data_IF_849510929707
#
_entry.id   IF_849510929707
#
_cell.length_a   1.000
_cell.length_b   1.000
_cell.length_c   1.000
_cell.angle_alpha   90.00
_cell.angle_beta   90.00
_cell.angle_gamma   90.00
#
_symmetry.space_group_name_H-M   'P 1'
#
loop_
_entity.id
_entity.type
_entity.pdbx_description
1 polymer ?
#
# COMPACT_ATOMS: atom_id res chain seq x y z
N UNK A 1 -0.60 -5.60 -24.38
CA UNK A 1 0.10 -6.22 -23.31
C UNK A 1 -0.97 -5.40 -21.88
N UNK A 2 -1.74 -6.56 -21.01
CA UNK A 2 -1.85 -6.12 -19.79
C UNK A 2 -1.49 -6.25 -18.58
N UNK A 3 -1.35 -5.30 -17.80
CA UNK A 3 -0.63 -5.67 -16.49
C UNK A 3 -1.55 -4.94 -14.71
N UNK A 4 -1.51 -5.62 -13.68
CA UNK A 4 -2.10 -5.53 -12.95
C UNK A 4 -1.33 -5.00 -11.79
N UNK A 5 -1.19 -3.70 -11.39
CA UNK A 5 -0.22 -3.39 -10.37
C UNK A 5 -1.65 -3.49 -8.81
N UNK A 6 -1.44 -4.44 -7.88
CA UNK A 6 -2.07 -4.32 -7.16
C UNK A 6 -1.76 -3.41 -5.94
N UNK A 7 -3.07 -3.19 -5.06
CA UNK A 7 -2.52 -2.13 -3.63
C UNK A 7 -2.08 -3.06 -2.42
N UNK A 8 -1.87 -2.22 -1.98
CA UNK A 8 -1.22 -2.67 -0.39
C UNK A 8 -2.01 -2.57 0.67
N UNK A 9 -1.88 -3.33 2.15
CA UNK A 9 -2.33 -2.52 3.65
C UNK A 9 -1.45 -2.97 4.48
N UNK A 10 -0.79 -2.27 5.22
CA UNK A 10 -0.13 -1.70 6.83
C UNK A 10 -0.92 -2.68 8.12
N UNK A 11 -0.10 -3.75 8.08
CA UNK A 11 -0.69 -4.38 9.45
C UNK A 11 0.17 -4.07 10.27
N UNK A 12 -0.52 -3.28 11.28
CA UNK A 12 0.31 -2.02 12.38
C UNK A 12 1.71 -1.08 11.92
N UNK A 13 1.76 -0.18 12.49
CA UNK A 13 3.02 0.80 11.57
C UNK A 13 3.39 1.59 13.01
N UNK A 14 4.41 1.02 13.30
CA UNK A 14 5.05 2.04 14.57
C UNK A 14 5.75 2.94 14.04
N UNK A 15 6.06 3.82 14.54
CA UNK A 15 7.03 5.25 14.00
C UNK A 15 8.24 4.79 15.47
N UNK A 16 9.13 4.56 15.14
CA UNK A 16 9.85 4.48 16.60
C UNK A 16 11.24 5.58 16.83
N UNK A 17 11.62 6.28 15.50
CA UNK A 17 12.42 7.35 15.69
C UNK A 17 12.06 8.27 14.48
N UNK A 18 12.91 9.22 15.04
CA UNK A 18 12.71 10.94 14.44
C UNK A 18 14.10 11.02 13.58
N UNK A 19 14.73 10.66 12.08
CA UNK A 19 16.45 10.93 12.62
C UNK A 19 16.59 12.28 11.46
N UNK A 20 17.90 13.14 12.28
CA UNK A 20 17.96 14.39 11.81
C UNK A 20 17.88 15.02 10.58
N UNK A 21 17.52 14.06 9.52
CA UNK A 21 17.20 13.94 7.83
C UNK A 21 15.92 14.72 8.03
N UNK A 22 15.13 14.47 9.15
CA UNK A 22 13.35 14.78 9.02
C UNK A 22 12.59 13.08 8.90
N UNK A 23 13.38 12.53 7.86
CA UNK A 23 13.06 10.99 8.12
C UNK A 23 12.75 10.23 8.84
N UNK A 24 11.40 9.23 9.31
CA UNK A 24 11.70 8.08 10.37
C UNK A 24 11.31 6.93 10.48
N UNK A 25 11.89 6.38 11.40
CA UNK A 25 11.97 4.96 11.21
C UNK A 25 10.92 4.25 11.34
N UNK A 26 10.62 3.34 10.76
CA UNK A 26 8.94 2.77 11.02
C UNK A 26 9.21 1.05 11.21
N UNK A 27 8.23 0.63 11.54
CA UNK A 27 8.42 -0.92 11.53
C UNK A 27 6.34 -1.31 11.18
N UNK A 28 5.84 -2.14 10.47
CA UNK A 28 5.03 -2.61 9.71
C UNK A 28 5.26 -3.78 8.91
N UNK A 29 4.00 -4.02 8.80
CA UNK A 29 4.06 -5.93 8.08
C UNK A 29 2.98 -5.23 6.19
N UNK A 30 4.17 -5.04 5.54
CA UNK A 30 3.47 -4.78 4.05
C UNK A 30 2.77 -6.15 3.63
N UNK A 31 1.62 -5.56 3.17
CA UNK A 31 0.59 -7.36 3.06
C UNK A 31 0.13 -6.55 1.47
N UNK A 32 0.13 -7.28 0.21
CA UNK A 32 -0.36 -7.06 -0.93
C UNK A 32 -1.54 -7.46 -1.11
N UNK A 33 -2.17 -7.13 -1.64
CA UNK A 33 -4.28 -7.55 -1.66
C UNK A 33 -4.58 -7.63 -3.38
N UNK A 34 -5.66 -8.01 -3.41
CA UNK A 34 -6.20 -8.14 -4.82
C UNK A 34 -7.16 -7.25 -5.20
N UNK A 35 -6.75 -5.92 -5.05
CA UNK A 35 -7.06 -4.70 -5.59
C UNK A 35 -6.56 -3.81 -6.56
N UNK A 36 -6.45 -3.57 -8.01
CA UNK A 36 -6.18 -3.78 -8.83
C UNK A 36 -6.00 -2.23 -9.60
N UNK A 37 -5.41 -1.89 -10.24
CA UNK A 37 -5.25 -0.78 -11.27
C UNK A 37 -4.98 -1.77 -12.47
N UNK A 38 -4.85 -1.48 -14.04
CA UNK A 38 -4.30 -1.64 -15.22
C UNK A 38 -4.07 -0.62 -16.07
N UNK A 39 -2.63 -1.21 -16.03
CA UNK A 39 -1.87 -0.90 -17.60
C UNK A 39 -1.88 -1.61 -18.63
N UNK A 40 -2.31 -0.62 -19.93
CA UNK A 40 -2.25 -1.28 -21.38
C UNK A 40 -0.98 -0.96 -21.54
N UNK A 41 -0.06 -2.03 -22.05
CA UNK A 41 1.09 -1.24 -22.86
C UNK A 41 1.40 -1.95 -24.34
N UNK A 42 1.24 -0.83 -25.16
CA UNK A 42 1.70 -1.23 -26.25
C UNK A 42 3.16 -0.17 -27.40
N UNK A 43 3.72 -0.79 -28.06
CA UNK A 43 5.06 -0.07 -29.03
C UNK A 43 4.35 0.51 -29.70
N UNK A 44 5.13 1.64 -29.96
CA UNK A 44 5.21 2.93 -30.41
C UNK A 44 6.52 3.86 -30.64
N UNK A 45 5.89 4.88 -31.54
CA UNK A 45 6.90 5.63 -31.93
C UNK A 45 7.41 6.59 -31.42
N UNK A 46 6.77 7.29 -30.40
CA UNK A 46 6.88 7.82 -29.68
C UNK A 46 6.10 7.82 -27.83
N UNK A 47 6.74 8.10 -26.93
CA UNK A 47 5.67 8.08 -25.57
C UNK A 47 4.66 8.85 -25.56
N UNK A 48 3.54 8.31 -25.30
CA UNK A 48 2.33 8.27 -24.67
C UNK A 48 1.92 7.83 -23.66
N UNK A 49 1.32 8.70 -22.60
CA UNK A 49 0.62 8.09 -21.37
C UNK A 49 -1.02 8.96 -21.12
N UNK A 50 -1.86 8.16 -20.69
CA UNK A 50 -3.87 8.15 -21.00
C UNK A 50 -3.91 8.08 -19.86
N UNK A 51 -4.91 8.12 -19.19
CA UNK A 51 -5.11 8.19 -18.10
C UNK A 51 -7.02 7.83 -18.09
N UNK A 52 -7.77 6.76 -17.33
CA UNK A 52 -9.02 6.64 -17.02
C UNK A 52 -9.18 6.74 -15.55
N UNK A 53 -10.65 5.88 -15.03
CA UNK A 53 -10.87 6.07 -13.61
C UNK A 53 -10.70 6.84 -12.95
N UNK A 54 -10.11 6.93 -11.34
CA UNK A 54 -9.71 7.88 -11.16
C UNK A 54 -8.77 9.01 -10.85
N UNK A 55 -9.39 10.22 -11.28
CA UNK A 55 -8.52 11.51 -11.21
C UNK A 55 -7.15 11.53 -10.75
N UNK A 56 -6.13 11.49 -11.85
CA UNK A 56 -4.90 11.79 -11.13
C UNK A 56 -3.94 13.05 -11.46
N UNK A 57 -4.05 14.33 -10.07
CA UNK A 57 -4.06 15.23 -10.28
C UNK A 57 -2.40 15.63 -10.39
N UNK A 58 -1.98 16.94 -10.96
CA UNK A 58 -0.72 17.54 -10.89
C UNK A 58 -0.41 16.95 -13.05
N UNK A 59 1.08 17.37 -13.28
CA UNK A 59 1.48 17.64 -14.43
C UNK A 59 1.72 15.82 -14.73
N UNK A 60 1.40 15.65 -16.33
CA UNK A 60 1.55 13.96 -16.64
C UNK A 60 3.12 13.89 -16.71
N UNK A 61 4.08 14.59 -16.44
CA UNK A 61 5.82 14.64 -16.20
C UNK A 61 5.99 14.36 -15.08
N UNK A 62 4.79 14.10 -14.31
CA UNK A 62 5.40 13.49 -12.90
C UNK A 62 5.05 12.18 -12.51
N UNK A 63 3.83 11.74 -13.44
CA UNK A 63 3.08 10.33 -13.08
C UNK A 63 4.74 9.31 -12.92
N UNK A 64 4.17 8.77 -12.39
CA UNK A 64 5.08 7.52 -11.69
C UNK A 64 5.74 6.78 -13.12
N UNK A 65 4.34 6.29 -14.39
CA UNK A 65 4.80 5.80 -14.97
C UNK A 65 5.69 5.73 -16.01
N UNK A 66 5.90 7.65 -16.40
CA UNK A 66 6.48 8.11 -17.01
C UNK A 66 8.11 8.13 -16.41
N UNK A 67 8.19 8.33 -15.09
CA UNK A 67 9.50 8.28 -14.29
C UNK A 67 9.92 6.72 -14.14
N UNK A 68 9.27 5.71 -13.78
CA UNK A 68 9.54 4.01 -14.58
C UNK A 68 10.35 3.72 -15.58
N UNK A 69 9.33 4.56 -16.99
CA UNK A 69 10.09 3.94 -18.39
C UNK A 69 11.51 4.80 -18.13
N UNK A 70 11.14 6.39 -18.01
CA UNK A 70 12.93 7.26 -17.98
C UNK A 70 13.94 6.96 -17.16
N UNK A 71 13.81 6.11 -15.63
CA UNK A 71 14.80 5.22 -14.79
C UNK A 71 14.92 3.91 -15.67
N UNK A 72 14.48 3.32 -16.18
CA UNK A 72 14.74 1.83 -16.75
C UNK A 72 15.58 2.39 -17.97
N UNK A 73 15.76 3.22 -18.87
CA UNK A 73 16.41 3.83 -19.37
C UNK A 73 16.42 3.16 -20.79
N UNK A 74 15.64 3.09 -21.53
CA UNK A 74 15.53 2.38 -22.69
C UNK A 74 15.05 3.56 -24.00
N UNK A 75 15.84 2.83 -24.94
CA UNK A 75 15.69 3.73 -26.69
C UNK A 75 14.07 3.60 -26.98
N UNK A 76 13.50 2.18 -26.54
CA UNK A 76 12.02 2.16 -26.98
C UNK A 76 10.75 2.80 -26.88
N UNK A 77 9.98 3.14 -27.39
CA UNK A 77 8.79 4.52 -26.98
C UNK A 77 7.70 3.34 -26.85
N UNK A 78 6.51 3.65 -25.97
CA UNK A 78 5.39 3.05 -25.53
C UNK A 78 4.60 4.06 -25.78
N UNK A 79 3.44 3.58 -26.07
CA UNK A 79 1.82 3.71 -25.99
C UNK A 79 1.45 3.44 -24.70
N UNK A 80 0.92 4.26 -23.59
CA UNK A 80 0.28 3.38 -22.17
C UNK A 80 -0.91 4.34 -22.17
N UNK A 81 -1.66 3.25 -21.39
CA UNK A 81 -3.20 3.63 -20.86
C UNK A 81 -3.05 3.05 -19.42
N UNK A 82 -3.16 3.70 -18.29
CA UNK A 82 -3.50 3.33 -16.83
C UNK A 82 -4.71 3.45 -16.61
N UNK A 83 -5.22 2.79 -16.41
CA UNK A 83 -6.86 2.83 -15.35
C UNK A 83 -6.80 2.67 -14.03
N UNK A 84 -7.17 3.83 -13.24
CA UNK A 84 -6.99 3.49 -11.87
C UNK A 84 -8.12 3.45 -10.95
N UNK A 85 -7.87 2.88 -10.21
CA UNK A 85 -9.11 2.18 -9.53
C UNK A 85 -8.42 1.85 -8.20
N UNK A 86 -7.35 1.94 -7.67
CA UNK A 86 -6.86 1.83 -6.11
C UNK A 86 -6.91 3.63 -5.89
N UNK A 87 -7.36 3.75 -4.66
CA UNK A 87 -7.91 5.37 -4.34
C UNK A 87 -6.12 5.73 -3.73
N UNK A 88 -6.42 7.26 -4.28
CA UNK A 88 -5.01 7.81 -4.85
C UNK A 88 -4.90 8.61 -3.05
N UNK A 89 -3.72 8.79 -2.98
CA UNK A 89 -3.22 8.85 -1.39
C UNK A 89 -3.80 8.79 -0.32
N UNK A 90 -4.36 7.00 -0.19
CA UNK A 90 -5.28 6.62 0.90
C UNK A 90 -4.19 5.58 1.78
N UNK A 91 -2.91 5.77 1.55
CA UNK A 91 -2.13 4.70 2.00
C UNK A 91 -1.90 3.27 1.45
N UNK A 92 -2.68 2.87 0.41
CA UNK A 92 -2.52 1.86 -0.66
C UNK A 92 -1.18 1.28 -1.34
N UNK A 93 -0.52 2.54 -1.59
CA UNK A 93 0.67 2.05 -1.93
C UNK A 93 0.10 1.94 -3.82
N UNK A 94 -0.74 2.26 -4.40
CA UNK A 94 -1.37 2.00 -5.56
C UNK A 94 -0.41 2.88 -7.19
N UNK A 95 0.15 4.06 -6.57
CA UNK A 95 0.70 4.87 -7.35
C UNK A 95 2.57 4.03 -7.37
N UNK A 96 2.84 3.47 -6.32
CA UNK A 96 4.38 2.70 -5.94
C UNK A 96 4.40 1.68 -7.40
N UNK A 97 2.72 0.34 -6.71
CA UNK A 97 2.79 0.22 -7.43
C UNK A 97 2.60 -0.27 -9.16
N UNK A 98 2.05 0.64 -9.51
CA UNK A 98 1.90 1.49 -11.19
C UNK A 98 3.25 1.57 -11.65
N UNK A 99 4.40 1.96 -10.83
CA UNK A 99 5.59 2.02 -11.32
C UNK A 99 6.56 1.02 -11.16
N UNK A 100 6.06 -0.02 -9.91
CA UNK A 100 7.43 -1.06 -9.90
C UNK A 100 6.50 -2.21 -10.90
N UNK A 101 5.73 -2.37 -10.82
CA UNK A 101 4.75 -3.54 -11.77
C UNK A 101 5.50 -3.54 -13.24
N UNK A 102 5.61 -1.92 -14.32
CA UNK A 102 6.08 -1.47 -14.84
C UNK A 102 7.73 -1.79 -15.31
N UNK A 103 8.34 -1.36 -13.96
CA UNK A 103 9.80 -1.75 -14.34
C UNK A 103 10.14 -3.14 -14.40
N UNK A 104 9.64 -3.99 -13.44
CA UNK A 104 9.55 -5.35 -13.48
C UNK A 104 9.11 -6.19 -14.83
N UNK A 105 7.96 -5.11 -15.59
CA UNK A 105 7.52 -5.54 -16.44
C UNK A 105 8.52 -5.91 -18.00
N UNK A 106 9.24 -4.33 -18.15
CA UNK A 106 10.05 -3.98 -19.00
C UNK A 106 11.72 -4.88 -18.68
N UNK A 107 12.25 -5.21 -17.26
CA UNK A 107 13.10 -5.36 -16.98
C UNK A 107 12.94 -7.72 -17.42
N UNK A 108 11.51 -7.91 -17.38
CA UNK A 108 11.28 -9.20 -18.02
C UNK A 108 11.54 -9.00 -18.91
N UNK A 109 10.71 -8.39 -20.03
CA UNK A 109 11.04 -8.23 -21.77
C UNK A 109 12.11 -7.96 -22.30
N UNK A 110 13.32 -6.78 -21.07
CA UNK A 110 14.53 -6.83 -21.96
C UNK A 110 15.83 -7.45 -20.85
N UNK A 111 15.95 -7.67 -20.06
CA UNK A 111 16.72 -8.28 -19.32
C UNK A 111 17.66 -7.58 -19.19
N UNK A 112 17.34 -6.48 -18.64
CA UNK A 112 18.82 -5.51 -18.48
C UNK A 112 19.60 -5.57 -17.74
N UNK A 113 18.81 -5.72 -16.03
CA UNK A 113 19.18 -5.42 -14.63
C UNK A 113 19.07 -6.60 -14.03
N UNK A 114 19.58 -7.01 -13.05
CA UNK A 114 19.49 -7.81 -11.72
C UNK A 114 18.60 -7.58 -10.92
N UNK A 115 17.96 -8.18 -10.15
CA UNK A 115 17.15 -8.30 -9.08
C UNK A 115 17.32 -6.98 -7.93
N UNK A 116 18.83 -6.75 -7.87
CA UNK A 116 19.40 -5.85 -7.15
C UNK A 116 19.31 -4.40 -7.54
N UNK A 117 19.89 -4.42 -8.71
CA UNK A 117 19.64 -3.25 -9.70
C UNK A 117 18.23 -2.66 -9.77
N UNK A 118 17.83 -3.86 -10.21
CA UNK A 118 15.95 -3.29 -10.11
C UNK A 118 15.63 -2.52 -8.91
N UNK A 119 15.65 -3.22 -7.51
CA UNK A 119 15.40 -2.15 -6.28
C UNK A 119 16.18 -0.92 -6.09
N UNK A 120 17.12 -0.98 -6.41
CA UNK A 120 17.89 0.19 -6.08
C UNK A 120 17.08 1.27 -7.52
N UNK A 121 16.86 1.08 -8.26
CA UNK A 121 16.25 1.51 -9.89
C UNK A 121 14.59 1.65 -8.99
N UNK A 122 13.65 1.13 -8.06
CA UNK A 122 12.30 1.21 -8.43
C UNK A 122 12.62 2.32 -6.77
N UNK A 123 13.76 2.28 -5.92
CA UNK A 123 13.68 2.76 -4.60
C UNK A 123 13.67 4.21 -5.22
N UNK A 124 14.31 4.65 -6.02
CA UNK A 124 14.66 6.12 -6.73
C UNK A 124 12.96 6.63 -7.16
N UNK A 125 12.16 5.62 -7.64
CA UNK A 125 10.69 6.15 -7.79
C UNK A 125 10.32 6.20 -6.80
N UNK A 126 10.02 6.11 -5.46
CA UNK A 126 9.51 6.20 -4.00
C UNK A 126 9.75 4.86 -2.88
N UNK A 127 9.80 5.10 -1.76
CA UNK A 127 9.68 4.22 -0.95
C UNK A 127 9.12 2.62 -0.75
N UNK A 128 7.84 2.96 -1.31
CA UNK A 128 7.27 1.89 -1.58
C UNK A 128 7.34 0.99 -2.55
N UNK A 129 8.01 1.73 -3.91
CA UNK A 129 8.23 0.49 -4.82
C UNK A 129 9.23 -0.61 -4.92
N UNK A 130 10.27 -1.08 -3.85
CA UNK A 130 10.83 -2.06 -3.93
C UNK A 130 10.11 -3.33 -2.85
N UNK A 131 9.21 -3.01 -2.41
CA UNK A 131 8.21 -4.18 -1.26
C UNK A 131 7.37 -4.42 -2.91
N UNK A 132 6.79 -3.87 -4.16
CA UNK A 132 6.72 -4.54 -5.31
C UNK A 132 6.99 -5.21 -6.20
N UNK A 133 8.44 -4.68 -6.02
CA UNK A 133 9.24 -5.87 -7.34
C UNK A 133 9.40 -7.11 -6.37
N UNK A 134 9.18 -7.65 -5.15
CA UNK A 134 9.42 -9.33 -4.83
C UNK A 134 7.24 -9.31 -4.39
N UNK A 135 6.95 -8.33 -4.30
CA UNK A 135 5.25 -8.47 -4.14
C UNK A 135 4.85 -9.42 -3.20
N UNK A 136 5.41 -9.85 -2.01
CA UNK A 136 4.87 -10.87 -1.13
C UNK A 136 4.71 -9.95 0.49
N UNK A 137 3.86 -10.85 1.13
CA UNK A 137 3.95 -10.44 2.74
C UNK A 137 5.38 -10.08 3.21
N UNK A 138 6.13 -9.12 3.30
CA UNK A 138 6.83 -8.35 4.04
C UNK A 138 6.86 -8.08 5.86
N UNK A 139 7.96 -8.05 6.41
CA UNK A 139 8.34 -7.20 7.92
C UNK A 139 8.99 -6.08 7.05
N UNK A 140 8.72 -4.88 7.49
CA UNK A 140 9.31 -4.04 6.96
C UNK A 140 9.71 -2.98 7.78
N UNK A 141 10.89 -2.19 7.60
CA UNK A 141 11.85 -1.54 8.88
C UNK A 141 12.39 -0.42 7.81
N UNK A 142 13.20 0.19 8.88
CA UNK A 142 14.48 1.58 8.37
C UNK A 142 12.99 2.84 7.80
N UNK A 143 13.63 3.32 6.65
CA UNK A 143 12.80 4.03 6.63
C UNK A 143 11.60 3.52 5.43
N UNK A 144 11.37 2.26 5.55
CA UNK A 144 10.33 1.47 4.74
C UNK A 144 10.81 0.97 3.46
N UNK A 145 12.31 0.94 3.37
CA UNK A 145 13.46 0.13 2.98
C UNK A 145 13.59 -1.26 3.13
N UNK A 146 13.45 -1.53 4.03
CA UNK A 146 14.10 -2.95 4.85
C UNK A 146 12.98 -3.70 4.96
N UNK A 147 13.64 -4.96 4.35
CA UNK A 147 12.66 -6.03 4.01
C UNK A 147 12.63 -7.52 4.48
N UNK A 148 11.91 -8.15 5.18
CA UNK A 148 12.69 -9.13 6.08
C UNK A 148 11.40 -10.32 5.72
N UNK A 149 11.61 -11.85 5.68
CA UNK A 149 10.43 -12.83 5.73
C UNK A 149 9.73 -12.42 7.14
N UNK A 150 8.36 -12.89 6.66
CA UNK A 150 7.60 -13.30 8.23
C UNK A 150 6.68 -14.23 7.83
N UNK A 151 6.60 -15.43 9.01
CA UNK A 151 5.97 -16.34 8.83
C UNK A 151 4.38 -15.76 9.32
N UNK A 152 3.50 -15.15 8.09
CA UNK A 152 2.33 -14.88 8.37
C UNK A 152 1.56 -15.48 6.86
N UNK A 153 0.40 -16.05 7.60
CA UNK A 153 -0.88 -16.22 6.54
C UNK A 153 -2.26 -16.03 6.88
N UNK A 154 -2.31 -15.06 6.08
CA UNK A 154 -3.86 -14.53 6.13
C UNK A 154 -4.53 -14.89 5.26
N UNK A 155 -4.35 -15.74 4.28
CA UNK A 155 -5.05 -16.66 3.03
C UNK A 155 -6.60 -16.93 3.32
N UNK A 156 -6.90 -17.23 4.83
CA UNK A 156 -8.37 -17.66 4.86
C UNK A 156 -9.18 -16.61 4.93
N UNK A 157 -8.75 -15.23 4.92
CA UNK A 157 -9.16 -14.31 5.48
C UNK A 157 -9.88 -13.66 4.65
N UNK A 158 -10.83 -12.73 4.41
CA UNK A 158 -11.43 -12.23 3.75
C UNK A 158 -11.04 -10.02 4.49
N UNK A 159 -10.81 -9.39 3.34
CA UNK A 159 -10.15 -8.04 3.83
C UNK A 159 -11.07 -6.61 3.14
N UNK A 160 -11.64 -6.34 4.22
CA UNK A 160 -12.59 -5.02 3.68
C UNK A 160 -11.99 -3.79 3.56
N UNK A 161 -11.35 -3.25 2.45
CA UNK A 161 -10.95 -1.38 2.84
C UNK A 161 -12.44 -0.66 2.53
N UNK A 162 -12.42 0.25 3.20
CA UNK A 162 -13.39 1.18 3.52
C UNK A 162 -12.42 2.68 2.73
N UNK A 163 -12.58 3.29 1.80
CA UNK A 163 -12.28 4.64 1.63
C UNK A 163 -12.92 5.43 1.68
N UNK A 164 -12.76 6.65 2.37
CA UNK A 164 -13.39 7.93 2.80
C UNK A 164 -13.42 9.17 2.01
N UNK A 165 -12.99 8.74 0.65
CA UNK A 165 -12.72 10.13 0.08
C UNK A 165 -11.93 11.07 0.32
N UNK A 166 -11.51 10.87 1.30
CA UNK A 166 -10.76 11.99 2.18
C UNK A 166 -9.15 11.81 1.86
N UNK A 167 -8.45 12.23 1.54
CA UNK A 167 -6.93 11.95 1.52
C UNK A 167 -6.05 13.02 2.40
N UNK A 168 -5.40 12.09 3.08
CA UNK A 168 -4.26 12.79 4.32
C UNK A 168 -2.74 12.88 3.28
N UNK A 169 -2.73 14.19 3.82
CA UNK A 169 -1.22 14.46 3.03
C UNK A 169 0.22 13.56 4.19
N UNK A 170 0.96 12.76 3.84
CA UNK A 170 1.30 11.73 3.98
C UNK A 170 2.96 12.39 4.96
N UNK A 171 3.22 13.59 4.34
CA UNK A 171 4.21 14.52 4.87
C UNK A 171 3.50 15.03 6.07
N UNK A 172 2.71 16.02 5.84
CA UNK A 172 2.08 16.56 7.36
C UNK A 172 1.33 15.51 8.16
N UNK A 173 1.33 14.29 7.79
CA UNK A 173 1.29 13.02 8.78
C UNK A 173 2.34 12.80 9.58
N UNK A 174 3.45 12.97 9.29
CA UNK A 174 4.53 12.61 9.49
C UNK A 174 4.99 13.32 10.68
N UNK A 175 4.76 14.85 9.85
CA UNK A 175 5.03 16.23 11.02
C UNK A 175 4.47 16.03 12.46
N UNK A 176 3.28 15.66 12.42
CA UNK A 176 2.35 15.48 13.73
C UNK A 176 2.55 14.37 14.32
N UNK A 177 3.05 13.52 14.09
CA UNK A 177 3.50 11.97 14.60
C UNK A 177 4.68 12.25 16.08
N UNK A 178 4.63 12.02 17.11
CA UNK A 178 5.66 11.90 17.81
C UNK A 178 6.11 10.83 18.24
N UNK A 179 7.22 9.59 17.74
CA UNK A 179 7.62 8.91 17.62
C UNK A 179 8.06 8.12 19.38
N UNK A 180 7.19 6.84 19.03
CA UNK A 180 6.99 5.72 20.46
C UNK A 180 7.71 4.53 20.33
N UNK A 181 7.92 4.12 20.82
CA UNK A 181 8.39 2.64 20.92
C UNK A 181 7.48 2.00 21.56
N UNK A 182 7.24 0.92 20.50
CA UNK A 182 5.72 -0.24 20.66
C UNK A 182 6.47 -0.52 21.87
N UNK A 183 5.26 -0.71 22.79
CA UNK A 183 5.60 -2.03 23.97
C UNK A 183 5.33 -3.58 23.70
N UNK A 184 5.21 -4.06 22.27
CA UNK A 184 5.12 -5.60 22.18
C UNK A 184 6.08 -5.08 20.68
N UNK A 185 6.80 -6.15 20.32
CA UNK A 185 7.41 -6.78 19.40
C UNK A 185 6.10 -7.19 18.24
N UNK A 186 6.56 -6.26 16.58
CA UNK A 186 4.95 -6.12 16.15
C UNK A 186 5.24 -7.23 14.93
N UNK A 187 6.70 -8.26 14.61
CA UNK A 187 6.78 -9.01 13.83
C UNK A 187 6.15 -10.57 15.28
N UNK A 188 6.97 -10.32 16.43
CA UNK A 188 6.27 -11.34 17.37
C UNK A 188 5.14 -11.71 17.12
N UNK A 189 4.41 -10.72 17.62
CA UNK A 189 2.74 -10.87 17.68
C UNK A 189 2.06 -11.26 16.66
N UNK A 190 2.89 -10.48 15.30
CA UNK A 190 1.75 -11.27 14.09
C UNK A 190 2.67 -12.76 13.68
N UNK A 191 3.32 -13.35 14.29
CA UNK A 191 3.85 -14.41 13.82
C UNK A 191 3.05 -15.56 14.93
N UNK A 192 3.05 -15.03 16.29
CA UNK A 192 2.84 -15.91 17.20
C UNK A 192 1.24 -15.78 17.58
N UNK A 193 0.99 -14.55 17.61
CA UNK A 193 -0.88 -14.64 18.03
C UNK A 193 -1.82 -14.84 17.00
N UNK A 194 -2.86 -15.17 17.63
CA UNK A 194 -4.04 -15.18 17.10
C UNK A 194 -4.69 -13.63 16.41
N UNK A 195 -4.85 -13.79 14.93
CA UNK A 195 -5.24 -12.50 14.55
C UNK A 195 -6.70 -11.84 15.54
N UNK A 196 -7.86 -12.26 16.60
CA UNK A 196 -8.23 -11.81 17.14
C UNK A 196 -7.82 -10.86 18.63
N UNK A 197 -6.61 -11.83 18.79
CA UNK A 197 -5.89 -11.22 19.56
C UNK A 197 -5.40 -9.63 19.23
N UNK A 198 -4.65 -9.17 18.00
CA UNK A 198 -3.83 -8.19 17.32
C UNK A 198 -4.27 -7.45 17.95
N UNK A 199 -5.90 -6.48 18.14
CA UNK A 199 -5.94 -5.38 18.59
C UNK A 199 -5.33 -5.10 20.27
N UNK A 200 -5.01 -5.94 20.61
CA UNK A 200 -4.51 -5.84 22.09
C UNK A 200 -3.08 -5.30 22.20
N UNK A 201 -2.69 -5.88 20.85
CA UNK A 201 -0.66 -5.78 20.92
C UNK A 201 -0.47 -4.55 19.91
N UNK A 202 -1.28 -4.32 18.69
CA UNK A 202 -0.91 -3.79 17.49
C UNK A 202 -1.78 -2.33 17.18
N UNK A 203 -0.81 -1.43 16.72
CA UNK A 203 -1.83 -0.12 16.27
C UNK A 203 -1.38 0.49 15.24
N UNK A 204 -1.79 1.34 14.48
CA UNK A 204 -1.29 2.13 13.62
C UNK A 204 -0.69 3.81 14.47
N UNK A 205 0.49 4.17 14.35
CA UNK A 205 0.85 5.47 15.16
C UNK A 205 0.28 6.63 14.12
N UNK A 206 -0.64 6.70 12.83
CA UNK A 206 -0.95 7.63 12.13
C UNK A 206 -2.32 7.63 12.56
N UNK A 207 -3.03 6.46 13.69
CA UNK A 207 -4.52 6.73 13.64
C UNK A 207 -4.37 7.71 14.55
N UNK A 208 -4.71 8.44 15.33
CA UNK A 208 -4.86 9.41 16.34
C UNK A 208 -4.83 10.89 15.71
N UNK A 209 -3.37 11.05 14.27
CA UNK A 209 -3.79 12.09 13.46
C UNK A 209 -4.62 12.03 12.73
N UNK A 210 -4.57 10.71 11.84
CA UNK A 210 -5.86 11.08 10.72
C UNK A 210 -7.27 10.57 11.31
N UNK A 211 -7.32 10.20 12.58
CA UNK A 211 -8.68 10.34 13.31
C UNK A 211 -9.57 11.71 13.96
N UNK A 212 -7.95 12.52 13.88
CA UNK A 212 -8.39 14.25 14.53
C UNK A 212 -8.74 14.94 13.18
N UNK A 213 -8.26 14.62 11.96
CA UNK A 213 -8.82 15.28 10.82
C UNK A 213 -10.02 14.66 10.41
N UNK A 214 -10.15 13.42 10.38
CA UNK A 214 -11.24 13.06 9.52
C UNK A 214 -12.33 12.01 10.58
N UNK A 215 -12.83 12.74 11.21
CA UNK A 215 -13.87 11.88 12.04
C UNK A 215 -15.02 10.95 12.34
N UNK A 216 -15.16 10.44 10.76
CA UNK A 216 -15.89 9.63 10.62
C UNK A 216 -15.24 8.94 10.54
N UNK A 217 -13.70 8.71 10.51
CA UNK A 217 -12.66 7.06 10.49
C UNK A 217 -13.24 6.21 11.71
N UNK A 218 -13.13 6.82 12.68
CA UNK A 218 -13.51 5.98 13.98
C UNK A 218 -14.44 5.62 13.84
N UNK A 219 -16.01 6.22 13.11
CA UNK A 219 -17.08 5.71 13.34
C UNK A 219 -17.05 4.37 12.40
N UNK A 220 -15.83 4.29 11.08
CA UNK A 220 -15.88 3.19 10.13
C UNK A 220 -15.50 1.93 11.14
N UNK A 221 -14.19 2.22 11.91
CA UNK A 221 -13.54 1.61 12.75
C UNK A 221 -14.46 0.59 13.45
N UNK A 222 -15.11 1.12 14.62
CA UNK A 222 -16.14 1.23 15.28
C UNK A 222 -16.85 0.02 14.27
N UNK A 223 -17.77 0.45 13.53
CA UNK A 223 -18.55 -0.46 12.27
C UNK A 223 -18.34 -1.41 12.17
N UNK A 224 -16.40 -1.34 11.78
CA UNK A 224 -16.41 -2.77 11.15
C UNK A 224 -15.78 -3.47 11.99
N UNK A 225 -16.15 -3.43 12.98
CA UNK A 225 -15.68 -4.42 14.46
C UNK A 225 -16.86 -4.83 14.69
N UNK A 226 -17.60 -4.09 14.85
CA UNK A 226 -19.52 -4.71 15.10
C UNK A 226 -19.95 -5.90 14.10
N UNK A 227 -19.27 -5.70 12.92
CA UNK A 227 -19.97 -6.66 11.71
C UNK A 227 -18.96 -7.73 11.95
N UNK A 228 -18.08 -7.86 12.91
CA UNK A 228 -17.02 -8.89 12.96
C UNK A 228 -15.71 -9.00 12.18
N UNK A 229 -15.25 -7.91 12.27
CA UNK A 229 -13.66 -7.89 12.02
C UNK A 229 -13.12 -8.62 12.88
N UNK A 230 -11.75 -9.29 12.91
CA UNK A 230 -11.00 -9.68 13.98
C UNK A 230 -10.24 -8.69 14.39
N UNK A 231 -9.89 -7.79 13.20
CA UNK A 231 -8.66 -6.72 13.27
C UNK A 231 -9.23 -5.62 12.38
N UNK A 232 -8.67 -4.66 12.80
CA UNK A 232 -9.14 -3.25 12.20
C UNK A 232 -8.09 -2.06 12.46
N UNK A 233 -7.70 -1.66 11.28
CA UNK A 233 -6.40 -0.74 11.18
C UNK A 233 -6.46 0.15 9.99
N UNK A 234 -5.83 1.20 10.41
CA UNK A 234 -5.55 2.37 9.37
C UNK A 234 -4.80 1.54 8.15
N UNK A 235 -4.75 2.28 6.88
CA UNK A 235 -3.42 1.99 6.07
C UNK A 235 -2.47 2.65 6.25
N UNK A 236 -1.31 2.67 6.17
CA UNK A 236 -0.78 3.61 5.86
C UNK A 236 -0.59 4.71 6.59
N UNK A 237 -0.69 5.49 6.51
CA UNK A 237 -0.70 7.11 6.85
C UNK A 237 -2.45 7.48 6.59
N UNK A 238 -2.58 6.77 5.78
CA UNK A 238 -4.38 6.85 5.63
C UNK A 238 -4.91 7.14 4.33
N UNK A 239 -5.62 7.46 3.98
CA UNK A 239 -7.19 7.49 4.90
C UNK A 239 -7.97 6.34 4.91
N UNK A 240 -7.92 4.94 4.09
CA UNK A 240 -8.30 3.80 3.84
C UNK A 240 -8.23 3.24 5.46
N UNK A 241 -8.97 2.68 5.38
CA UNK A 241 -9.04 1.51 7.24
C UNK A 241 -9.49 0.47 6.46
N UNK A 242 -8.91 -0.43 6.95
CA UNK A 242 -9.28 -1.85 6.47
C UNK A 242 -9.83 -2.65 7.93
N UNK A 243 -10.64 -4.13 7.66
CA UNK A 243 -11.28 -4.57 8.31
C UNK A 243 -10.40 -6.36 8.08
N UNK A 244 -9.95 -7.20 8.68
CA UNK A 244 -9.93 -8.17 8.10
C UNK A 244 -10.77 -9.12 8.88
N UNK A 245 -11.59 -9.88 8.05
CA UNK A 245 -12.63 -11.28 9.26
C UNK A 245 -12.30 -12.68 8.48
N UNK A 246 -12.74 -13.33 9.86
CA UNK A 246 -13.05 -15.00 8.83
C UNK A 246 -14.16 -15.26 7.52
N UNK A 247 -13.55 -15.63 6.41
CA UNK A 247 -14.36 -15.56 5.35
C UNK A 247 -15.68 -16.01 5.70
N UNK A 248 -15.88 -17.19 6.26
CA UNK A 248 -17.10 -17.75 7.24
C UNK A 248 -18.42 -16.85 7.52
N UNK A 249 -17.83 -15.81 7.80
CA UNK A 249 -18.98 -15.10 8.96
C UNK A 249 -18.99 -13.84 8.56
N UNK A 250 -18.42 -13.21 7.31
CA UNK A 250 -18.76 -11.83 6.68
C UNK A 250 -19.79 -12.09 5.81
N UNK A 251 -20.88 -11.06 6.42
CA UNK A 251 -21.85 -10.68 5.46
C UNK A 251 -21.85 -9.45 5.18
N UNK A 252 -21.36 -9.39 3.61
CA UNK A 252 -21.57 -7.90 3.00
C UNK A 252 -22.50 -7.18 2.72
N UNK A 253 -23.41 -7.55 3.01
CA UNK A 253 -24.77 -7.03 3.27
C UNK A 253 -24.64 -5.75 4.44
N UNK A 254 -24.24 -5.82 5.09
CA UNK A 254 -23.92 -4.90 6.54
C UNK A 254 -22.49 -4.01 6.37
N UNK A 255 -22.20 -4.05 5.38
CA UNK A 255 -21.33 -2.67 4.90
C UNK A 255 -21.92 -2.04 3.97
N UNK A 256 -23.32 -2.25 3.81
CA UNK A 256 -23.67 -1.41 2.43
C UNK A 256 -24.07 0.21 2.70
N UNK A 257 -23.65 0.66 4.03
CA UNK A 257 -23.29 2.26 4.18
C UNK A 257 -22.06 3.09 3.61
N UNK A 258 -21.10 2.17 3.15
CA UNK A 258 -19.78 2.73 3.16
C UNK A 258 -19.50 2.42 1.35
N UNK A 259 -18.26 3.16 0.74
CA UNK A 259 -17.68 2.94 -0.32
C UNK A 259 -16.68 1.95 0.36
N UNK A 260 -16.50 0.61 -0.16
CA UNK A 260 -15.36 -0.79 0.32
C UNK A 260 -15.11 -1.22 -1.02
N UNK A 261 -14.08 -2.06 -0.78
CA UNK A 261 -13.52 -2.74 -1.71
C UNK A 261 -13.66 -4.10 -0.90
N UNK A 262 -14.09 -5.00 -1.45
CA UNK A 262 -13.69 -6.54 -1.04
C UNK A 262 -12.49 -7.53 -1.50
N UNK A 263 -11.60 -7.62 -0.68
CA UNK A 263 -9.91 -8.13 -1.30
C UNK A 263 -9.35 -9.49 -0.45
N UNK A 264 -8.44 -10.11 -0.82
CA UNK A 264 -7.51 -11.14 -0.39
C UNK A 264 -6.50 -10.60 -0.08
N UNK A 265 -5.34 -11.47 0.53
CA UNK A 265 -3.80 -11.10 0.83
C UNK A 265 -3.26 -12.18 -0.71
N UNK A 266 -2.18 -11.47 -1.62
CA UNK A 266 -1.43 -12.29 -2.39
C UNK A 266 -0.84 -12.51 -1.69
N UNK A 267 -0.68 -14.31 -1.56
CA UNK A 267 0.32 -14.91 -1.08
C UNK A 267 1.87 -15.15 -1.59
#
# INVERSE_FOLDING_TARGET
MLLYPNAKINIGLNITKKLNSGYHLIESCFCPVTLYDIIEIKNSNKNNLSTSGIEIGGKKSNNIINKAINAFETDKKFKIHLHKNIPIGAGLGGGSSDGSVLLKFLNDKFKKYNKEELISISNKLGSDCPFFIDNKIKYVKGTGDIFEEIDLDISKNKIIIVDPKIPINTKEAFQNILPNRSKYDLKEVLENENLENWKKYINNDFEDYAFSKIKNLQKIKKNLYQIGAQYVSLSGSGSCIFGIFKKEYLDETEINSFDYYSVESLN
#
